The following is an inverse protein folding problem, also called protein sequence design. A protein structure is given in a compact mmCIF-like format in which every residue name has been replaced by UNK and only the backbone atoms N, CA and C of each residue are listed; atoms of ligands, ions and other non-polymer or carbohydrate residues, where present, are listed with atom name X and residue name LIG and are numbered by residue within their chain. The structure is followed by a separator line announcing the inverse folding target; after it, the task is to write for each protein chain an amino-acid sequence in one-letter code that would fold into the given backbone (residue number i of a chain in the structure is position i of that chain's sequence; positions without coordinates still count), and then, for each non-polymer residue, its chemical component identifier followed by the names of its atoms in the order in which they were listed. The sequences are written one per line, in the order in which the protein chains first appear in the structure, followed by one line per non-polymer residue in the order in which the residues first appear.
data_IF_149272345976
#
_entry.id   IF_149272345976
#
_cell.length_a   1.000
_cell.length_b   1.000
_cell.length_c   1.000
_cell.angle_alpha   90.00
_cell.angle_beta   90.00
_cell.angle_gamma   90.00
#
_symmetry.space_group_name_H-M   'P 1'
#
loop_
_entity.id
_entity.type
_entity.pdbx_description
1 polymer ?
#
# COMPACT_ATOMS: atom_id res chain seq x y z
N UNK A 1 25.89 -15.79 -11.10
CA UNK A 1 24.67 -16.51 -11.07
C UNK A 1 24.17 -17.38 -12.35
N UNK A 2 23.49 -18.45 -11.80
CA UNK A 2 23.19 -19.13 -13.09
C UNK A 2 22.01 -18.28 -14.02
N UNK A 3 22.90 -19.00 -15.39
CA UNK A 3 22.33 -17.84 -16.54
C UNK A 3 20.90 -17.91 -16.87
N UNK A 4 20.07 -19.29 -16.29
CA UNK A 4 18.81 -19.39 -16.72
C UNK A 4 17.63 -18.61 -15.74
N UNK A 5 18.59 -18.36 -14.33
CA UNK A 5 17.78 -17.20 -13.56
C UNK A 5 17.91 -16.01 -13.67
N UNK A 6 19.07 -15.32 -14.24
CA UNK A 6 19.22 -13.91 -14.75
C UNK A 6 19.28 -13.60 -15.56
N UNK A 7 18.20 -14.95 -16.49
CA UNK A 7 17.68 -14.00 -17.56
C UNK A 7 16.21 -13.91 -17.36
N UNK A 8 15.89 -14.67 -16.06
CA UNK A 8 14.38 -14.32 -15.65
C UNK A 8 13.83 -13.56 -14.60
N UNK A 9 14.98 -13.39 -13.97
CA UNK A 9 15.17 -11.81 -13.45
C UNK A 9 15.21 -10.35 -14.07
N UNK A 10 16.06 -10.52 -15.51
CA UNK A 10 15.99 -9.40 -16.36
C UNK A 10 14.62 -9.46 -17.10
N UNK A 11 14.05 -10.92 -17.29
CA UNK A 11 13.04 -10.06 -17.89
C UNK A 11 11.68 -9.87 -16.75
N UNK A 12 11.59 -9.72 -15.49
CA UNK A 12 10.98 -9.61 -14.38
C UNK A 12 11.12 -7.82 -14.53
N UNK A 13 12.42 -7.57 -14.10
CA UNK A 13 12.45 -6.34 -14.13
C UNK A 13 12.18 -5.02 -15.74
N UNK A 14 11.99 -5.62 -17.00
CA UNK A 14 12.18 -5.36 -18.09
C UNK A 14 10.60 -5.31 -18.17
N UNK A 15 9.59 -6.47 -17.76
CA UNK A 15 8.82 -6.35 -17.91
C UNK A 15 7.27 -6.08 -17.14
N UNK A 16 7.84 -5.64 -15.70
CA UNK A 16 6.91 -5.39 -14.56
C UNK A 16 5.97 -4.05 -15.04
N UNK A 17 5.73 -3.23 -15.81
CA UNK A 17 4.87 -2.37 -15.55
C UNK A 17 3.61 -3.02 -17.04
N UNK A 18 4.07 -4.08 -17.27
CA UNK A 18 2.95 -4.52 -18.15
C UNK A 18 3.02 -4.11 -19.67
N UNK A 19 2.43 -2.64 -19.70
CA UNK A 19 1.94 -2.54 -21.19
C UNK A 19 3.48 -1.37 -21.48
N UNK A 20 3.55 -1.22 -23.41
CA UNK A 20 4.50 -0.30 -23.24
C UNK A 20 4.07 1.32 -23.07
N UNK A 21 2.64 0.87 -23.00
CA UNK A 21 2.10 2.47 -23.20
C UNK A 21 2.41 3.16 -21.12
N UNK A 22 2.50 2.07 -20.28
CA UNK A 22 3.31 2.32 -18.93
C UNK A 22 4.62 2.12 -19.38
N UNK A 23 5.40 2.36 -20.47
CA UNK A 23 6.76 2.57 -19.86
C UNK A 23 7.29 1.46 -20.05
N UNK A 24 6.91 -0.28 -20.02
CA UNK A 24 7.56 -1.54 -20.16
C UNK A 24 8.40 -1.25 -21.60
N UNK A 25 9.42 -2.01 -21.92
CA UNK A 25 10.26 -2.30 -22.56
C UNK A 25 9.98 -3.44 -23.48
N UNK A 26 9.69 -4.30 -22.48
CA UNK A 26 8.43 -5.90 -22.87
C UNK A 26 7.86 -6.21 -22.30
N UNK A 27 6.66 -6.72 -22.71
CA UNK A 27 5.68 -7.63 -22.03
C UNK A 27 5.76 -8.40 -21.39
N UNK A 28 5.22 -8.97 -19.91
CA UNK A 28 4.66 -9.89 -19.54
C UNK A 28 4.72 -11.29 -20.00
N UNK A 29 6.20 -12.33 -19.76
CA UNK A 29 5.64 -13.28 -20.69
C UNK A 29 5.91 -14.74 -19.73
N UNK A 30 6.28 -14.51 -18.67
CA UNK A 30 6.19 -15.49 -17.40
C UNK A 30 5.03 -15.28 -16.23
N UNK A 31 4.94 -15.99 -16.20
CA UNK A 31 3.55 -16.71 -14.60
C UNK A 31 3.79 -15.18 -13.71
N UNK A 32 5.58 -15.85 -13.60
CA UNK A 32 5.71 -14.51 -12.37
C UNK A 32 5.41 -12.81 -12.79
N UNK A 33 5.76 -12.81 -14.12
CA UNK A 33 6.09 -11.14 -14.75
C UNK A 33 4.87 -10.83 -14.60
N UNK A 34 3.81 -11.68 -14.86
CA UNK A 34 2.21 -11.41 -15.26
C UNK A 34 1.91 -10.87 -13.74
N UNK A 35 2.04 -12.12 -12.61
CA UNK A 35 2.40 -11.60 -11.62
C UNK A 35 2.22 -10.61 -10.79
N UNK A 36 3.76 -10.02 -10.67
CA UNK A 36 4.81 -8.39 -10.27
C UNK A 36 3.69 -7.81 -10.75
N UNK A 37 3.63 -7.84 -12.66
CA UNK A 37 2.92 -6.09 -13.06
C UNK A 37 1.49 -6.01 -12.47
N UNK A 38 0.80 -6.87 -12.30
CA UNK A 38 -0.34 -7.24 -11.13
C UNK A 38 -0.08 -5.97 -9.97
N UNK A 39 1.11 -6.66 -9.30
CA UNK A 39 0.97 -6.08 -7.91
C UNK A 39 1.80 -4.78 -8.12
N UNK A 40 2.50 -4.41 -9.21
CA UNK A 40 3.39 -2.90 -9.47
C UNK A 40 1.88 -1.94 -9.57
N UNK A 41 1.23 -2.27 -10.36
CA UNK A 41 0.29 -1.12 -10.35
C UNK A 41 -0.88 -1.21 -9.70
N UNK A 42 -0.85 -1.78 -8.54
CA UNK A 42 -2.12 -2.03 -7.45
C UNK A 42 -1.24 -1.44 -6.36
N UNK A 43 0.10 -1.30 -6.03
CA UNK A 43 0.84 -0.71 -5.29
C UNK A 43 0.67 0.82 -5.61
N UNK A 44 0.71 1.49 -6.59
CA UNK A 44 0.88 2.55 -7.11
C UNK A 44 -0.74 2.97 -6.99
N UNK A 45 -2.10 1.88 -7.12
CA UNK A 45 -3.20 2.82 -7.27
C UNK A 45 -3.73 2.81 -5.46
N UNK A 46 -3.00 1.50 -4.77
CA UNK A 46 -3.36 2.05 -3.63
C UNK A 46 -2.70 3.15 -2.43
N UNK A 47 -1.24 3.40 -3.05
CA UNK A 47 -0.53 4.62 -2.99
C UNK A 47 -1.41 5.92 -2.70
N UNK A 48 -2.07 6.02 -4.12
CA UNK A 48 -2.94 7.04 -4.69
C UNK A 48 -4.15 7.52 -3.96
N UNK A 49 -4.64 6.08 -3.50
CA UNK A 49 -6.05 5.83 -2.62
C UNK A 49 -5.22 6.50 -0.90
N UNK A 50 -4.50 6.08 -0.72
CA UNK A 50 -3.75 6.40 0.86
C UNK A 50 -3.63 7.78 0.63
N UNK A 51 -3.11 8.57 -0.44
CA UNK A 51 -2.82 10.24 -0.07
C UNK A 51 -4.01 10.73 0.18
N UNK A 52 -5.25 10.26 -0.84
CA UNK A 52 -6.28 11.26 -0.88
C UNK A 52 -7.29 10.80 0.65
N UNK A 53 -6.92 9.36 1.33
CA UNK A 53 -7.29 9.11 1.97
C UNK A 53 -6.68 10.22 3.39
N UNK A 54 -5.30 10.39 3.62
CA UNK A 54 -4.82 11.32 4.30
C UNK A 54 -5.50 12.83 3.90
N UNK A 55 -5.59 13.01 2.94
CA UNK A 55 -5.91 14.78 2.59
C UNK A 55 -7.68 15.18 2.93
N UNK A 56 -8.27 14.17 3.10
CA UNK A 56 -9.97 13.99 3.86
C UNK A 56 -9.59 13.74 5.47
N UNK A 57 -8.60 13.64 5.67
CA UNK A 57 -8.71 13.28 7.91
C UNK A 57 -9.62 14.44 7.98
N UNK A 58 -10.81 14.75 8.35
CA UNK A 58 -11.85 15.40 8.93
C UNK A 58 -13.00 16.08 7.99
N UNK A 59 -12.54 15.58 7.00
CA UNK A 59 -14.43 15.61 6.11
C UNK A 59 -15.03 13.93 6.50
N UNK A 60 -16.50 14.15 6.51
CA UNK A 60 -17.31 12.73 6.22
C UNK A 60 -17.19 12.33 5.34
N UNK A 61 -17.99 11.38 5.68
CA UNK A 61 -17.60 9.94 4.32
C UNK A 61 -18.11 11.03 2.67
N UNK A 62 -17.01 10.82 2.06
CA UNK A 62 -17.62 11.54 0.98
C UNK A 62 -16.35 10.73 -0.72
N UNK A 63 -17.15 11.56 -1.69
CA UNK A 63 -16.69 11.16 -2.98
C UNK A 63 -15.39 12.08 -2.73
N UNK A 64 -14.34 11.54 -3.57
CA UNK A 64 -13.36 12.39 -3.95
C UNK A 64 -13.70 12.63 -5.73
N UNK A 65 -12.74 14.08 -6.23
CA UNK A 65 -13.14 14.21 -7.34
C UNK A 65 -12.51 13.02 -8.29
N UNK A 66 -12.46 13.55 -9.59
CA UNK A 66 -12.09 12.83 -10.38
C UNK A 66 -10.64 12.46 -10.66
N UNK A 67 -10.27 11.32 -10.45
CA UNK A 67 -9.16 10.76 -10.13
C UNK A 67 -8.57 10.22 -11.53
N UNK A 68 -7.84 11.02 -12.11
CA UNK A 68 -7.06 10.81 -14.13
C UNK A 68 -6.21 9.36 -13.65
N UNK A 69 -5.38 9.11 -12.94
CA UNK A 69 -4.58 8.16 -12.68
C UNK A 69 -5.46 6.85 -12.72
N UNK A 70 -6.48 6.85 -11.69
CA UNK A 70 -7.83 5.27 -11.46
C UNK A 70 -8.91 5.58 -12.69
N UNK A 71 -8.87 6.73 -13.29
CA UNK A 71 -10.14 7.12 -14.43
C UNK A 71 -11.29 6.70 -13.28
N UNK A 72 -11.83 7.13 -12.40
CA UNK A 72 -12.94 7.24 -11.91
C UNK A 72 -12.73 7.96 -10.43
N UNK A 73 -13.84 8.48 -9.93
CA UNK A 73 -14.35 8.81 -8.76
C UNK A 73 -14.47 7.94 -7.49
N UNK A 74 -13.75 8.29 -6.55
CA UNK A 74 -13.18 7.42 -5.56
C UNK A 74 -14.74 7.39 -4.18
N UNK A 75 -15.22 6.56 -3.70
CA UNK A 75 -15.59 6.77 -2.42
C UNK A 75 -15.26 6.10 -1.56
N UNK A 76 -14.24 7.50 -0.47
CA UNK A 76 -13.43 7.26 0.50
C UNK A 76 -14.44 6.60 1.81
N UNK A 77 -15.10 5.67 1.93
CA UNK A 77 -15.85 5.47 3.37
C UNK A 77 -15.31 4.10 3.71
N UNK A 78 -15.51 3.74 4.97
CA UNK A 78 -15.52 2.82 5.63
C UNK A 78 -14.47 1.76 6.36
N UNK A 79 -13.42 2.58 6.00
CA UNK A 79 -12.22 2.32 6.87
C UNK A 79 -12.47 2.95 8.56
N UNK A 80 -13.11 3.21 9.18
CA UNK A 80 -13.56 4.10 10.85
C UNK A 80 -12.31 3.40 11.31
N UNK A 81 -11.16 4.67 11.38
CA UNK A 81 -10.42 4.27 12.63
C UNK A 81 -10.86 3.52 13.64
N UNK A 82 -9.99 2.12 13.92
CA UNK A 82 -10.15 1.08 14.77
C UNK A 82 -9.87 2.29 16.22
N UNK A 83 -10.82 2.79 16.96
CA UNK A 83 -10.88 3.57 17.88
C UNK A 83 -10.21 3.07 18.94
N UNK A 84 -8.82 2.93 18.92
CA UNK A 84 -7.99 2.63 20.32
C UNK A 84 -8.61 3.01 21.55
N UNK A 85 -9.43 2.34 22.04
CA UNK A 85 -9.93 2.08 23.41
C UNK A 85 -9.42 3.26 24.00
N UNK A 86 -10.33 3.69 25.18
CA UNK A 86 -9.88 4.64 25.92
C UNK A 86 -8.75 4.42 27.10
N UNK A 87 -7.46 5.23 26.98
CA UNK A 87 -6.46 5.53 27.34
C UNK A 87 -7.40 5.41 29.15
N UNK A 88 -7.07 4.13 29.65
CA UNK A 88 -8.00 4.54 30.97
C UNK A 88 -6.44 4.41 31.89
N UNK A 89 -6.99 5.61 32.70
CA UNK A 89 -6.40 6.25 33.31
C UNK A 89 -5.78 5.25 34.73
N UNK A 90 -5.29 4.52 35.32
CA UNK A 90 -4.58 4.06 36.68
C UNK A 90 -5.30 3.12 36.89
N UNK A 91 -4.66 2.22 38.03
CA UNK A 91 -4.89 1.86 39.35
C UNK A 91 -3.93 2.41 40.33
N UNK A 92 -3.73 2.94 41.23
CA UNK A 92 -3.18 3.30 42.33
C UNK A 92 -2.48 1.28 42.78
N UNK A 93 -1.45 1.15 43.32
CA UNK A 93 -0.67 0.32 44.13
C UNK A 93 0.51 0.67 44.33
N UNK A 94 0.74 1.56 45.45
CA UNK A 94 1.20 0.95 46.73
C UNK A 94 2.07 0.66 47.24
N UNK A 95 3.58 0.79 47.62
CA UNK A 95 4.34 0.61 48.29
C UNK A 95 6.39 0.51 47.92
N UNK A 96 7.36 0.99 48.43
CA UNK A 96 8.23 0.70 48.53
C UNK A 96 8.82 -0.83 48.70
N UNK A 97 9.87 -0.97 48.27
CA UNK A 97 11.24 -1.22 48.96
C UNK A 97 12.53 -1.83 47.62
N UNK A 98 13.84 -1.78 47.95
CA UNK A 98 14.76 -1.32 47.55
C UNK A 98 15.76 -2.19 46.68
N UNK A 99 16.43 -1.80 45.81
CA UNK A 99 17.33 -2.25 45.13
C UNK A 99 18.62 -3.39 45.87
N UNK A 100 18.12 -4.54 45.84
CA UNK A 100 19.42 -5.44 46.36
C UNK A 100 20.31 -5.86 45.24
N UNK A 101 21.04 -5.36 44.53
CA UNK A 101 22.43 -5.65 43.80
C UNK A 101 23.16 -4.69 42.95
#
# INVERSE_FOLDING_TARGET
FPEPVLAQLQHLILSHHGRQEFGSPAVPMTVEAFILSFLDDLDAKMNITEQLRRKMIGAEMSWTEYQRALERYLYLGGFAKKDNGPDESQPEACSRQPTLF
#
